data_IF_650400508872
#
_entry.id   IF_650400508872
#
_cell.length_a   1.000
_cell.length_b   1.000
_cell.length_c   1.000
_cell.angle_alpha   90.00
_cell.angle_beta   90.00
_cell.angle_gamma   90.00
#
_symmetry.space_group_name_H-M   'P 1'
#
loop_
_entity.id
_entity.type
_entity.pdbx_description
1 polymer ?
#
# COMPACT_ATOMS: atom_id res chain seq x y z
N UNK A 1 -15.51 16.08 9.34
CA UNK A 1 -14.61 16.13 8.94
C UNK A 1 -13.99 14.95 7.75
N UNK A 2 -13.41 15.34 6.36
CA UNK A 2 -13.36 13.94 6.00
C UNK A 2 -11.59 13.20 5.96
N UNK A 3 -11.49 12.81 5.69
CA UNK A 3 -10.00 11.69 5.84
C UNK A 3 -9.94 11.11 4.38
N UNK A 4 -9.12 11.15 3.48
CA UNK A 4 -8.89 10.08 2.11
C UNK A 4 -8.04 9.03 2.45
N UNK A 5 -8.54 7.74 2.58
CA UNK A 5 -7.82 6.39 3.03
C UNK A 5 -7.06 5.68 1.89
N UNK A 6 -6.39 5.81 1.00
CA UNK A 6 -5.53 5.40 0.02
C UNK A 6 -5.16 3.67 0.17
N UNK A 7 -5.26 2.63 -0.49
CA UNK A 7 -4.09 1.79 -0.67
C UNK A 7 -2.54 2.50 -0.89
N UNK A 8 -1.61 1.78 -0.86
CA UNK A 8 -0.41 2.29 -1.44
C UNK A 8 0.17 1.25 -2.66
N UNK A 9 0.44 0.08 -2.87
CA UNK A 9 0.48 -1.08 -3.63
C UNK A 9 -0.66 -1.29 -4.76
N UNK A 10 -0.32 -1.13 -5.95
CA UNK A 10 -1.39 -1.26 -7.32
C UNK A 10 -2.34 0.25 -7.21
N UNK A 11 -2.01 1.22 -6.51
CA UNK A 11 -2.28 1.91 -6.45
C UNK A 11 -1.74 3.42 -6.63
N UNK A 12 -0.64 3.97 -5.98
CA UNK A 12 -0.30 4.81 -5.88
C UNK A 12 1.80 4.07 -6.39
N UNK A 13 1.67 3.15 -6.23
CA UNK A 13 3.12 2.44 -6.28
C UNK A 13 2.93 0.80 -7.54
N UNK A 14 3.63 0.35 -7.59
CA UNK A 14 3.54 -0.67 -8.41
C UNK A 14 3.76 -1.91 -7.05
N UNK A 15 3.68 -3.09 -7.41
CA UNK A 15 3.72 -4.38 -6.15
C UNK A 15 5.19 -4.29 -5.86
N UNK A 16 5.76 -3.61 -4.91
CA UNK A 16 6.73 -3.40 -4.28
C UNK A 16 7.87 -4.53 -4.45
N UNK A 17 7.20 -5.95 -3.91
CA UNK A 17 7.95 -7.42 -4.08
C UNK A 17 8.41 -7.71 -5.54
N UNK A 18 7.66 -7.50 -6.56
CA UNK A 18 7.52 -7.90 -7.80
C UNK A 18 8.32 -7.01 -8.48
N UNK A 19 8.32 -5.59 -8.48
CA UNK A 19 8.89 -4.75 -8.86
C UNK A 19 10.65 -5.38 -7.98
N UNK A 20 10.93 -5.09 -6.63
CA UNK A 20 11.97 -5.63 -6.17
C UNK A 20 13.09 -6.81 -6.81
N UNK A 21 11.86 -8.13 -7.42
CA UNK A 21 12.18 -8.92 -7.90
C UNK A 21 12.83 -9.01 -8.96
N UNK A 22 11.91 -8.34 -9.70
CA UNK A 22 12.76 -7.69 -11.01
C UNK A 22 13.86 -6.44 -11.38
N UNK A 23 14.01 -5.53 -10.21
CA UNK A 23 15.15 -4.64 -10.20
C UNK A 23 16.45 -5.36 -9.69
N UNK A 24 16.22 -6.26 -8.49
CA UNK A 24 17.64 -6.77 -7.74
C UNK A 24 18.10 -8.13 -8.82
N UNK A 25 17.33 -8.91 -9.98
CA UNK A 25 17.12 -9.75 -10.47
C UNK A 25 17.60 -11.17 -9.85
N UNK A 26 16.52 -10.94 -8.68
CA UNK A 26 16.11 -12.32 -7.95
C UNK A 26 14.52 -12.72 -7.99
N UNK A 27 14.24 -13.81 -8.57
CA UNK A 27 13.16 -13.92 -9.40
C UNK A 27 11.86 -15.04 -8.21
N UNK A 28 12.98 -15.87 -7.25
CA UNK A 28 12.02 -15.96 -6.18
C UNK A 28 11.00 -15.05 -5.00
N UNK A 29 11.80 -14.27 -5.23
CA UNK A 29 10.46 -12.93 -4.78
C UNK A 29 9.93 -12.16 -4.94
N UNK A 30 9.33 -12.81 -6.47
CA UNK A 30 8.00 -12.61 -7.31
C UNK A 30 6.71 -13.73 -6.24
N UNK A 31 7.31 -14.14 -5.21
CA UNK A 31 6.07 -15.37 -4.33
C UNK A 31 5.48 -14.16 -3.76
N UNK A 32 4.07 -14.48 -3.95
CA UNK A 32 2.94 -13.79 -3.21
C UNK A 32 2.29 -14.74 -2.46
N UNK A 33 1.13 -14.30 -1.89
CA UNK A 33 0.09 -14.76 -1.10
C UNK A 33 -0.78 -15.70 -2.04
N UNK A 34 -0.86 -15.54 -2.95
CA UNK A 34 -1.63 -16.67 -3.98
C UNK A 34 -0.49 -17.32 -3.96
N UNK A 35 0.44 -17.54 -3.87
CA UNK A 35 1.15 -18.58 -3.45
C UNK A 35 1.72 -19.74 -2.44
N UNK A 36 1.84 -18.76 -1.45
CA UNK A 36 1.73 -18.82 -0.06
C UNK A 36 0.92 -18.21 1.00
N UNK A 37 -0.50 -18.89 1.42
CA UNK A 37 -1.17 -17.84 1.91
C UNK A 37 -1.03 -17.61 3.47
N UNK A 38 0.05 -18.55 4.21
CA UNK A 38 0.27 -17.74 4.87
C UNK A 38 1.39 -16.88 5.08
N UNK A 39 0.81 -15.47 5.17
CA UNK A 39 2.03 -14.39 5.48
C UNK A 39 3.35 -14.54 6.13
N UNK A 40 3.05 -15.40 7.40
CA UNK A 40 4.35 -15.00 8.10
C UNK A 40 5.42 -16.40 7.66
N UNK A 41 5.17 -16.89 7.09
CA UNK A 41 6.27 -18.32 6.27
C UNK A 41 6.04 -17.87 4.62
N UNK A 42 5.30 -16.51 4.13
CA UNK A 42 5.78 -16.04 2.94
C UNK A 42 6.86 -14.90 3.28
N UNK A 43 6.79 -14.09 4.31
CA UNK A 43 7.51 -12.95 4.62
C UNK A 43 8.94 -13.89 5.43
N UNK A 44 9.19 -14.91 6.51
CA UNK A 44 10.22 -14.92 6.92
C UNK A 44 11.31 -15.74 5.83
N UNK A 45 10.64 -16.34 4.35
CA UNK A 45 10.89 -17.10 3.33
C UNK A 45 11.77 -16.36 2.46
N UNK A 46 10.86 -14.93 2.16
CA UNK A 46 11.71 -13.37 1.95
C UNK A 46 12.35 -13.45 2.65
N UNK A 47 12.62 -13.31 3.95
CA UNK A 47 13.61 -12.77 4.83
C UNK A 47 15.04 -13.39 4.42
N UNK A 48 14.88 -15.21 4.26
CA UNK A 48 16.08 -15.69 4.29
C UNK A 48 16.47 -15.95 3.00
N UNK A 49 15.81 -15.51 1.47
CA UNK A 49 16.38 -14.91 0.09
C UNK A 49 17.20 -13.72 0.76
N UNK A 50 16.57 -12.80 1.37
CA UNK A 50 17.55 -10.93 1.37
C UNK A 50 18.94 -11.72 2.10
N UNK A 51 18.86 -12.50 2.96
CA UNK A 51 20.08 -12.83 4.25
C UNK A 51 20.88 -13.74 2.95
N UNK A 52 20.39 -14.45 2.45
CA UNK A 52 21.26 -15.60 1.31
C UNK A 52 22.11 -14.84 0.15
N UNK A 53 21.23 -13.81 -0.10
CA UNK A 53 21.93 -12.63 -1.61
C UNK A 53 22.75 -11.71 -0.59
N UNK A 54 22.76 -11.51 0.75
CA UNK A 54 23.60 -10.64 1.78
C UNK A 54 22.94 -9.58 1.40
N UNK A 55 21.66 -9.05 1.31
CA UNK A 55 21.04 -7.41 1.13
C UNK A 55 20.60 -7.28 2.27
N UNK A 56 21.04 -6.35 2.92
CA UNK A 56 20.65 -5.68 4.13
C UNK A 56 19.44 -4.13 3.60
N UNK A 57 19.48 -3.68 4.72
CA UNK A 57 18.16 -2.47 4.75
C UNK A 57 18.52 -1.55 3.61
N UNK A 58 20.15 -1.26 3.94
CA UNK A 58 20.62 -0.39 3.07
C UNK A 58 20.75 -0.76 0.94
N UNK A 59 20.85 -1.72 0.97
CA UNK A 59 20.73 -2.48 -0.24
C UNK A 59 19.45 -2.31 -1.07
N UNK A 60 18.70 -2.77 0.17
CA UNK A 60 16.94 -3.26 -0.38
C UNK A 60 16.54 -1.75 -0.89
N UNK A 61 16.83 -1.02 0.25
CA UNK A 61 16.42 0.41 0.01
C UNK A 61 17.00 1.08 -1.01
N UNK A 62 18.13 0.63 -1.72
CA UNK A 62 19.05 1.12 -3.03
C UNK A 62 18.23 0.41 -4.11
N UNK A 63 17.72 -0.55 -3.94
CA UNK A 63 16.86 -1.00 -5.09
C UNK A 63 15.62 -0.47 -5.43
N UNK A 64 14.80 -0.47 -4.15
CA UNK A 64 13.64 0.08 -4.17
C UNK A 64 13.47 1.40 -4.12
N UNK A 65 14.77 2.41 -4.30
CA UNK A 65 14.53 3.91 -4.93
C UNK A 65 14.99 3.85 -6.04
N UNK A 66 15.16 2.81 -7.12
CA UNK A 66 15.18 2.63 -8.58
C UNK A 66 13.60 2.67 -8.90
N UNK A 67 12.89 2.10 -8.25
CA UNK A 67 11.55 1.71 -8.46
C UNK A 67 10.48 3.35 -8.45
N UNK A 68 10.15 3.61 -9.47
CA UNK A 68 8.80 5.04 -9.44
C UNK A 68 7.48 4.54 -8.81
N UNK A 69 7.18 5.87 -8.73
CA UNK A 69 5.56 5.63 -8.41
C UNK A 69 4.67 4.81 -9.84
N UNK A 70 4.04 5.23 -9.81
CA UNK A 70 2.60 4.94 -11.15
C UNK A 70 2.81 6.37 -11.73
N UNK A 71 2.57 6.67 -12.75
CA UNK A 71 2.20 7.55 -13.81
C UNK A 71 1.06 8.22 -13.13
N UNK A 72 1.43 9.33 -13.15
CA UNK A 72 -0.13 10.55 -12.60
C UNK A 72 0.03 10.08 -10.95
N UNK A 73 0.47 9.40 -10.05
CA UNK A 73 0.39 9.04 -9.39
C UNK A 73 0.53 10.09 -7.92
N UNK A 74 1.89 10.88 -7.63
CA UNK A 74 1.83 11.60 -7.40
C UNK A 74 1.40 13.35 -7.45
N UNK A 75 0.57 13.37 -8.67
CA UNK A 75 -0.04 14.59 -9.11
C UNK A 75 -1.20 14.80 -8.74
N UNK A 76 -1.77 13.17 -8.48
CA UNK A 76 -3.20 12.81 -8.15
C UNK A 76 -2.91 13.25 -6.37
N UNK A 77 -2.14 12.66 -5.46
CA UNK A 77 -1.79 12.86 -4.49
C UNK A 77 -1.28 14.07 -3.84
N UNK A 78 -1.05 14.84 -4.48
CA UNK A 78 -0.43 16.64 -4.04
C UNK A 78 -1.81 17.24 -4.55
N UNK A 79 -2.76 16.76 -5.47
CA UNK A 79 -4.08 17.79 -5.64
C UNK A 79 -5.38 17.31 -4.71
N UNK A 80 -4.69 16.18 -4.21
CA UNK A 80 -5.84 15.91 -3.39
C UNK A 80 -5.58 15.84 -1.88
N UNK A 81 -4.53 16.18 -0.98
CA UNK A 81 -3.84 16.65 -0.54
C UNK A 81 -4.16 18.47 -0.31
N UNK A 82 -4.31 18.64 -1.39
CA UNK A 82 -4.61 20.51 -1.72
C UNK A 82 -5.96 20.28 -1.08
N UNK A 83 -7.02 19.45 -0.96
CA UNK A 83 -8.64 19.57 -1.13
C UNK A 83 -9.01 19.00 0.37
N UNK A 84 -8.32 17.67 0.78
CA UNK A 84 -8.55 17.63 2.12
C UNK A 84 -6.98 16.32 2.33
N UNK A 85 -7.44 16.23 3.50
CA UNK A 85 -6.38 15.22 4.68
C UNK A 85 -6.29 13.72 3.46
N UNK A 86 -5.39 13.48 3.42
CA UNK A 86 -5.15 12.18 2.76
C UNK A 86 -4.14 11.57 3.49
N UNK A 87 -4.61 9.69 3.98
CA UNK A 87 -3.32 8.72 4.23
C UNK A 87 -3.26 7.65 3.46
N UNK A 88 -2.17 6.91 3.51
CA UNK A 88 -1.97 5.88 2.80
C UNK A 88 -2.10 4.84 3.90
N UNK A 89 -2.79 3.63 3.72
CA UNK A 89 -3.01 2.57 4.34
C UNK A 89 -2.42 1.08 3.97
N UNK A 90 -1.36 0.60 3.99
CA UNK A 90 -0.97 -0.26 3.69
C UNK A 90 -0.30 -1.15 4.25
N UNK A 91 -0.29 -2.46 3.91
CA UNK A 91 0.27 -4.05 4.60
C UNK A 91 1.85 -3.92 3.92
N UNK A 92 2.53 -2.88 3.58
CA UNK A 92 4.19 -2.82 3.17
C UNK A 92 4.39 -2.82 4.74
N UNK A 93 6.29 -2.46 4.42
CA UNK A 93 6.71 -2.19 5.80
C UNK A 93 7.45 -0.24 5.53
N UNK A 94 7.71 -0.12 6.71
CA UNK A 94 7.73 1.71 6.48
C UNK A 94 9.43 1.59 5.87
N UNK A 95 10.41 0.69 6.68
CA UNK A 95 11.16 0.89 5.58
C UNK A 95 11.78 1.08 4.23
N UNK A 96 10.77 -0.12 3.65
CA UNK A 96 10.52 -0.27 2.22
C UNK A 96 9.62 0.75 1.45
N UNK A 97 8.93 1.28 2.59
CA UNK A 97 7.97 2.48 1.49
C UNK A 97 8.62 3.57 1.72
N UNK A 98 10.21 3.78 2.87
CA UNK A 98 10.99 5.12 3.02
C UNK A 98 11.16 5.49 1.48
N UNK A 99 11.76 4.64 0.32
CA UNK A 99 12.26 5.63 -1.10
C UNK A 99 11.16 6.07 -1.50
N UNK A 100 9.72 5.23 -1.90
CA UNK A 100 8.87 5.62 -2.68
C UNK A 100 7.99 7.17 -1.88
N UNK A 101 7.89 7.18 -0.41
CA UNK A 101 7.52 7.95 0.32
C UNK A 101 8.13 9.40 0.01
N UNK A 102 9.41 9.55 -0.29
CA UNK A 102 10.41 10.36 -0.82
C UNK A 102 9.85 11.26 -2.36
N UNK A 103 9.77 10.12 -3.06
CA UNK A 103 9.19 10.50 -4.53
C UNK A 103 7.90 10.74 -4.85
N UNK A 104 6.79 10.41 -3.51
CA UNK A 104 5.33 10.71 -3.22
C UNK A 104 5.56 12.19 -2.40
N UNK A 105 6.27 12.51 -2.11
CA UNK A 105 6.64 13.76 -1.37
C UNK A 105 6.36 13.83 0.28
N UNK A 106 6.23 13.10 0.85
CA UNK A 106 6.22 12.34 2.43
C UNK A 106 4.97 12.84 2.84
N UNK A 107 3.88 11.66 2.25
CA UNK A 107 2.39 11.40 2.46
C UNK A 107 2.64 10.59 3.73
N UNK A 108 1.64 10.95 4.79
CA UNK A 108 2.05 9.74 6.07
C UNK A 108 0.73 9.13 5.69
N UNK A 109 1.56 7.77 6.16
CA UNK A 109 1.30 6.11 5.77
C UNK A 109 1.14 5.67 6.85
N UNK A 110 0.10 4.73 7.67
CA UNK A 110 0.20 3.49 8.19
C UNK A 110 0.61 1.99 7.55
N UNK A 111 1.68 1.57 8.61
CA UNK A 111 1.95 -0.02 7.80
C UNK A 111 2.91 -0.69 8.54
N UNK A 112 3.55 -1.42 8.41
CA UNK A 112 4.10 -2.69 9.34
C UNK A 112 5.57 -2.04 8.85
N UNK A 113 6.34 -2.83 10.30
CA UNK A 113 8.02 -2.19 10.37
C UNK A 113 8.93 -3.72 10.32
N UNK A 114 9.75 -3.42 9.51
CA UNK A 114 10.63 -4.41 10.01
C UNK A 114 11.60 -4.41 10.86
N UNK A 115 12.24 -5.35 11.70
CA UNK A 115 13.44 -5.65 12.71
C UNK A 115 14.67 -5.77 11.89
N UNK A 116 15.42 -4.73 12.21
CA UNK A 116 16.67 -4.51 11.68
C UNK A 116 17.54 -4.41 12.69
N UNK A 117 18.61 -5.15 12.77
CA UNK A 117 19.86 -5.00 13.50
C UNK A 117 21.06 -3.50 13.12
N UNK A 118 21.83 -3.24 14.43
CA UNK A 118 22.45 -2.24 14.33
C UNK A 118 23.54 -2.55 13.31
N UNK A 119 23.56 -3.60 12.56
CA UNK A 119 24.56 -3.77 11.30
C UNK A 119 23.93 -3.67 9.90
N UNK A 120 22.31 -3.86 9.75
CA UNK A 120 21.48 -3.47 8.81
C UNK A 120 20.85 -4.34 8.46
N UNK A 121 21.54 -5.51 8.79
CA UNK A 121 20.73 -6.90 8.90
C UNK A 121 19.28 -6.95 9.47
N UNK A 122 18.20 -7.33 8.05
CA UNK A 122 16.47 -7.59 8.38
C UNK A 122 16.60 -8.78 9.56
N UNK A 123 15.87 -8.47 10.42
CA UNK A 123 16.14 -9.85 11.50
C UNK A 123 14.44 -10.44 11.72
N UNK A 124 13.60 -9.48 11.52
CA UNK A 124 12.22 -9.73 11.82
C UNK A 124 11.11 -8.77 11.18
N UNK A 125 10.04 -8.91 11.53
CA UNK A 125 9.06 -7.84 11.09
C UNK A 125 7.51 -7.81 12.19
N UNK A 126 7.63 -6.68 12.38
CA UNK A 126 5.85 -5.98 13.55
C UNK A 126 4.76 -6.65 12.57
N UNK A 127 4.16 -6.87 12.46
CA UNK A 127 2.68 -6.41 11.65
C UNK A 127 1.61 -5.71 13.14
N UNK A 128 1.09 -4.71 12.39
CA UNK A 128 -0.15 -4.17 12.68
C UNK A 128 -1.33 -5.28 12.84
N UNK A 129 -2.26 -5.24 14.09
CA UNK A 129 -3.37 -6.07 14.35
C UNK A 129 -4.39 -6.03 13.27
N UNK A 130 -4.59 -7.20 12.39
CA UNK A 130 -5.34 -7.53 11.15
C UNK A 130 -6.75 -7.43 11.96
N UNK A 131 -7.52 -7.03 10.93
CA UNK A 131 -7.45 -6.04 9.68
C UNK A 131 -6.90 -4.86 9.59
N UNK A 132 -5.69 -4.74 9.18
CA UNK A 132 -5.00 -3.81 9.32
C UNK A 132 -5.74 -2.04 8.31
N UNK A 133 -6.17 -2.26 7.47
CA UNK A 133 -6.59 -1.03 7.01
C UNK A 133 -7.75 -0.76 7.13
N UNK A 134 -9.07 -1.87 7.56
CA UNK A 134 -10.37 -1.65 8.55
C UNK A 134 -10.37 -1.12 9.61
N UNK A 135 -8.93 -1.30 10.55
CA UNK A 135 -9.16 -1.15 11.92
C UNK A 135 -8.62 0.47 11.97
N UNK A 136 -7.95 0.32 11.27
CA UNK A 136 -7.50 2.00 11.00
C UNK A 136 -8.18 2.90 10.30
N UNK A 137 -9.82 2.93 9.29
CA UNK A 137 -10.43 3.55 9.34
C UNK A 137 -11.61 3.57 9.87
N UNK A 138 -11.77 2.63 10.95
CA UNK A 138 -12.56 2.96 12.60
C UNK A 138 -11.95 3.33 13.27
N UNK A 139 -10.61 3.39 13.64
CA UNK A 139 -9.79 4.33 14.24
C UNK A 139 -10.43 5.88 13.65
N UNK A 140 -10.20 6.35 13.09
CA UNK A 140 -10.58 7.51 12.27
C UNK A 140 -11.74 8.00 12.65
N UNK A 141 -12.88 6.97 12.36
CA UNK A 141 -14.09 7.23 12.61
C UNK A 141 -14.64 7.50 14.17
N UNK A 142 -14.21 6.44 14.80
CA UNK A 142 -14.07 6.77 16.11
C UNK A 142 -14.02 7.99 16.79
N UNK A 143 -12.91 9.06 16.03
CA UNK A 143 -12.32 9.94 16.16
C UNK A 143 -13.25 11.47 15.39
N UNK A 144 -13.97 11.42 15.09
CA UNK A 144 -15.08 12.26 14.32
C UNK A 144 -14.70 12.01 13.16
N UNK A 145 -14.23 11.52 12.34
CA UNK A 145 -13.79 11.94 10.78
C UNK A 145 -14.89 10.66 10.06
N UNK A 146 -14.87 11.48 9.23
CA UNK A 146 -15.67 10.89 7.88
C UNK A 146 -14.48 10.03 6.72
N UNK A 147 -14.76 8.86 6.85
CA UNK A 147 -13.53 8.24 5.73
C UNK A 147 -14.30 8.10 4.46
N UNK A 148 -13.08 8.09 3.76
CA UNK A 148 -13.34 7.97 1.69
C UNK A 148 -12.09 6.80 1.95
N UNK A 149 -12.62 5.78 1.07
CA UNK A 149 -11.74 5.18 0.79
C UNK A 149 -11.39 4.25 -0.45
N UNK A 150 -10.10 4.33 -0.92
CA UNK A 150 -9.74 3.50 -2.25
C UNK A 150 -8.80 2.46 -2.19
N UNK A 151 -8.53 1.51 -3.08
CA UNK A 151 -7.81 0.63 -3.06
C UNK A 151 -7.84 -0.56 -4.25
N UNK A 152 -7.64 -1.40 -4.88
CA UNK A 152 -7.23 -2.64 -5.91
C UNK A 152 -7.59 -3.58 -5.67
N UNK A 153 -8.03 -4.56 -4.36
CA UNK A 153 -7.48 -5.78 -4.05
C UNK A 153 -8.34 -5.76 -2.50
N UNK A 154 -9.00 -7.25 -2.75
CA UNK A 154 -9.60 -8.15 -1.60
C UNK A 154 -9.59 -7.75 -0.44
N UNK A 155 -7.99 -7.65 0.20
CA UNK A 155 -7.82 -6.61 1.48
C UNK A 155 -8.31 -5.38 1.57
N UNK A 156 -8.81 -4.51 0.46
CA UNK A 156 -8.93 -3.35 1.04
C UNK A 156 -10.45 -3.57 1.09
N UNK A 157 -11.54 -3.92 0.99
CA UNK A 157 -12.71 -4.37 0.85
C UNK A 157 -13.63 -4.31 2.10
N UNK A 158 -12.67 -4.06 3.39
CA UNK A 158 -13.06 -3.58 4.67
C UNK A 158 -12.79 -2.72 4.95
N UNK A 159 -12.04 -1.69 4.39
CA UNK A 159 -11.88 -0.14 4.73
C UNK A 159 -12.77 0.54 4.04
N UNK A 160 -12.51 0.03 2.19
CA UNK A 160 -14.02 0.61 1.28
C UNK A 160 -15.63 0.37 1.68
N UNK A 161 -15.86 -0.93 2.18
CA UNK A 161 -17.09 -0.76 2.95
C UNK A 161 -17.49 -0.15 4.25
N UNK A 162 -16.28 -0.10 4.85
CA UNK A 162 -16.82 0.77 5.99
C UNK A 162 -17.00 2.23 5.84
N UNK A 163 -16.73 2.84 5.22
CA UNK A 163 -16.24 4.30 4.82
C UNK A 163 -17.50 4.86 3.98
N UNK A 164 -17.75 6.58 4.65
CA UNK A 164 -18.91 7.43 3.77
C UNK A 164 -18.70 7.07 2.59
N UNK A 165 -17.88 6.89 1.28
CA UNK A 165 -17.73 6.68 0.61
C UNK A 165 -16.45 5.69 -0.35
N UNK A 166 -16.48 4.84 -1.04
CA UNK A 166 -15.64 3.79 -0.91
C UNK A 166 -15.49 3.50 -2.69
N UNK A 167 -14.15 3.31 -3.16
CA UNK A 167 -13.75 2.85 -4.80
C UNK A 167 -12.93 2.56 -4.79
N UNK A 168 -13.01 1.58 -6.05
CA UNK A 168 -12.26 0.40 -6.55
C UNK A 168 -11.42 1.35 -7.54
N UNK A 169 -9.85 0.88 -7.30
CA UNK A 169 -9.05 1.81 -8.19
C UNK A 169 -8.06 0.73 -9.19
N UNK A 170 -8.42 0.40 -10.38
CA UNK A 170 -7.32 0.06 -11.45
C UNK A 170 -7.39 -2.24 -10.94
N UNK A 171 -8.84 -2.08 -10.31
CA UNK A 171 -9.01 -3.37 -9.83
C UNK A 171 -9.36 -4.43 -10.84
N UNK A 172 -8.93 -6.18 -10.58
CA UNK A 172 -9.46 -7.01 -11.03
C UNK A 172 -10.70 -6.97 -11.65
N UNK A 173 -11.36 -7.58 -13.14
CA UNK A 173 -12.50 -8.06 -13.36
C UNK A 173 -13.43 -8.61 -12.50
N UNK A 174 -12.49 -9.57 -12.07
CA UNK A 174 -13.28 -10.38 -10.63
C UNK A 174 -13.89 -9.56 -9.68
N UNK A 175 -13.09 -8.99 -9.32
CA UNK A 175 -13.83 -7.66 -8.06
C UNK A 175 -14.42 -6.71 -8.46
N UNK A 176 -14.22 -6.70 -9.43
CA UNK A 176 -15.64 -5.47 -9.96
C UNK A 176 -16.79 -6.65 -10.01
N UNK A 177 -16.86 -7.39 -10.59
CA UNK A 177 -18.13 -8.58 -10.70
C UNK A 177 -18.70 -9.28 -9.38
N UNK A 178 -17.40 -9.29 -8.37
CA UNK A 178 -17.99 -9.76 -7.04
C UNK A 178 -18.52 -8.70 -5.87
N UNK A 179 -18.43 -7.38 -6.51
CA UNK A 179 -18.71 -6.27 -5.75
C UNK A 179 -19.34 -5.10 -6.91
N UNK A 180 -20.41 -5.50 -7.65
CA UNK A 180 -20.69 -4.45 -8.65
C UNK A 180 -21.64 -3.24 -7.97
N UNK A 181 -21.63 -3.03 -7.12
CA UNK A 181 -22.19 -1.89 -6.32
C UNK A 181 -21.04 -1.01 -5.70
N UNK A 182 -19.81 -1.41 -5.77
CA UNK A 182 -18.59 -0.20 -5.20
C UNK A 182 -18.21 0.41 -6.76
N UNK A 183 -18.40 1.80 -6.82
CA UNK A 183 -17.97 2.05 -8.24
C UNK A 183 -16.19 1.88 -8.60
N UNK A 184 -15.71 1.85 -9.40
CA UNK A 184 -14.45 1.15 -10.35
C UNK A 184 -14.18 2.28 -11.13
N UNK A 185 -12.91 2.95 -11.30
CA UNK A 185 -11.76 3.32 -11.86
C UNK A 185 -10.68 3.11 -12.01
N UNK A 186 -10.25 3.64 -13.53
CA UNK A 186 -8.92 3.44 -13.76
C UNK A 186 -8.12 4.82 -14.00
N UNK A 187 -8.21 6.04 -14.17
CA UNK A 187 -8.15 6.93 -14.33
C UNK A 187 -7.99 7.54 -12.92
N UNK A 188 -6.81 8.27 -12.53
CA UNK A 188 -6.56 9.62 -11.60
C UNK A 188 -7.65 10.36 -11.35
N UNK A 189 -7.60 10.90 -12.50
CA UNK A 189 -9.12 12.04 -12.61
C UNK A 189 -9.90 11.89 -12.34
N UNK A 190 -10.50 10.96 -12.90
CA UNK A 190 -11.91 10.32 -12.38
C UNK A 190 -12.20 9.73 -11.10
N UNK A 191 -11.50 9.42 -10.20
CA UNK A 191 -10.91 8.80 -8.88
C UNK A 191 -11.26 9.92 -8.18
N UNK A 192 -10.05 11.49 -8.32
CA UNK A 192 -10.45 12.15 -7.95
C UNK A 192 -11.50 12.91 -7.86
N UNK A 193 -12.38 13.40 -9.24
CA UNK A 193 -13.62 13.66 -9.02
C UNK A 193 -14.32 13.18 -8.29
N UNK A 194 -14.48 11.86 -8.04
CA UNK A 194 -15.33 11.12 -7.57
C UNK A 194 -15.31 10.99 -5.65
N UNK A 195 -14.25 11.36 -5.53
CA UNK A 195 -14.04 12.13 -4.11
C UNK A 195 -13.87 13.17 -3.77
N UNK A 196 -13.99 13.78 -4.82
CA UNK A 196 -14.36 15.24 -4.12
C UNK A 196 -15.22 15.56 -4.20
N UNK A 197 -16.39 14.64 -4.63
CA UNK A 197 -17.93 14.81 -4.75
C UNK A 197 -18.43 13.94 -3.50
N UNK A 198 -17.79 13.57 -2.74
CA UNK A 198 -17.95 12.64 -1.92
C UNK A 198 -17.20 13.51 -0.46
N UNK A 199 -16.67 14.49 -0.56
CA UNK A 199 -16.36 15.21 0.22
C UNK A 199 -17.04 16.37 0.90
#
# INVERSE_FOLDING_TARGET
MNIVCLDMEGVLVPEIWIAFSEASGIPELKRTTRDEPDYNKLMNWRLDILAEHGLGLKEIQDVISTIDPLPGAKEFLDELRSVTQAVILSDTFEQFATPLMKKLGWPSIFCNSLEVAPDGRVTGFKLRPQPTKLKTVQAFQSIGYDTIASGDSYNDLGMIQASKAGFLFRSTEQIKKDYPDIPAFEEFDDLLAAIKAAL
#
